data_IF_355259981895
#
_entry.id   IF_355259981895
#
_cell.length_a   1.000
_cell.length_b   1.000
_cell.length_c   1.000
_cell.angle_alpha   90.00
_cell.angle_beta   90.00
_cell.angle_gamma   90.00
#
_symmetry.space_group_name_H-M   'P 1'
#
loop_
_entity.id
_entity.type
_entity.pdbx_description
1 polymer ?
#
# COMPACT_ATOMS: atom_id res chain seq x y z
N UNK A 1 29.02 -3.94 -10.35
CA UNK A 1 27.92 -4.47 -10.72
C UNK A 1 27.14 -4.40 -9.54
N UNK A 2 26.59 -4.08 -7.81
CA UNK A 2 25.75 -4.38 -7.17
C UNK A 2 24.48 -4.37 -7.12
N UNK A 3 23.75 -5.49 -7.77
CA UNK A 3 22.42 -5.89 -7.45
C UNK A 3 21.96 -6.15 -5.49
N UNK A 4 22.40 -5.06 -4.70
CA UNK A 4 22.34 -5.59 -3.43
C UNK A 4 21.18 -5.54 -2.84
N UNK A 5 20.16 -6.99 -3.32
CA UNK A 5 19.43 -6.85 -3.01
C UNK A 5 19.27 -7.64 -1.14
N UNK A 6 18.34 -7.21 -0.41
CA UNK A 6 18.43 -7.65 0.87
C UNK A 6 17.19 -8.91 1.24
N UNK A 7 17.38 -9.93 1.81
CA UNK A 7 15.97 -10.61 1.77
C UNK A 7 15.67 -10.69 3.00
N UNK A 8 14.81 -10.48 3.69
CA UNK A 8 14.29 -11.01 5.18
C UNK A 8 13.28 -12.17 5.54
N UNK A 9 13.62 -12.56 6.12
CA UNK A 9 13.07 -14.15 6.26
C UNK A 9 11.52 -13.01 7.55
N UNK A 10 10.45 -13.80 7.20
CA UNK A 10 9.57 -13.41 8.01
C UNK A 10 8.43 -14.32 8.00
N UNK A 11 7.65 -14.27 9.21
CA UNK A 11 6.41 -15.27 9.89
C UNK A 11 5.33 -15.08 8.38
N UNK A 12 5.17 -14.17 7.50
CA UNK A 12 4.17 -13.85 6.30
C UNK A 12 5.06 -14.53 4.87
N UNK A 13 6.74 -15.05 4.86
CA UNK A 13 7.41 -15.00 4.12
C UNK A 13 8.25 -14.72 3.81
N UNK A 14 8.91 -14.17 2.71
CA UNK A 14 10.24 -13.16 2.08
C UNK A 14 10.14 -12.24 1.57
N UNK A 15 10.63 -10.85 2.51
CA UNK A 15 10.31 -9.65 2.15
C UNK A 15 11.59 -9.63 1.35
N UNK A 16 11.75 -8.64 0.31
CA UNK A 16 12.96 -7.91 -0.15
C UNK A 16 13.26 -6.55 -0.14
N UNK A 17 14.43 -6.14 0.24
CA UNK A 17 14.14 -4.82 -0.01
C UNK A 17 15.62 -4.66 -0.99
N UNK A 18 15.68 -3.60 -1.68
CA UNK A 18 16.54 -2.90 -2.75
C UNK A 18 16.81 -1.51 -3.00
N UNK A 19 17.89 -0.64 -3.21
CA UNK A 19 17.98 0.74 -3.38
C UNK A 19 17.73 0.92 -4.64
N UNK A 20 16.98 2.07 -5.26
CA UNK A 20 16.78 2.14 -6.18
C UNK A 20 17.20 3.77 -6.32
N UNK A 21 17.77 3.99 -7.57
CA UNK A 21 18.33 5.50 -7.74
C UNK A 21 17.16 6.43 -7.97
N UNK A 22 16.99 7.81 -7.24
CA UNK A 22 15.66 8.44 -7.43
C UNK A 22 15.97 9.29 -8.82
N UNK A 23 14.72 9.13 -9.38
CA UNK A 23 14.90 9.81 -11.27
C UNK A 23 14.52 11.18 -10.40
N UNK A 24 15.44 12.08 -10.38
CA UNK A 24 15.13 13.55 -10.65
C UNK A 24 14.27 13.45 -11.84
N UNK A 25 12.69 13.95 -11.55
CA UNK A 25 12.66 14.28 -12.96
C UNK A 25 12.99 15.60 -13.48
N UNK A 26 13.71 16.34 -14.71
CA UNK A 26 14.39 16.77 -15.31
C UNK A 26 13.12 17.82 -15.21
N UNK A 27 13.02 18.78 -14.18
CA UNK A 27 12.59 20.09 -14.79
C UNK A 27 13.54 21.21 -15.35
N UNK A 28 13.33 21.56 -16.11
CA UNK A 28 14.29 22.86 -17.23
C UNK A 28 14.25 23.76 -16.55
N UNK A 29 15.52 23.78 -15.42
CA UNK A 29 15.89 25.49 -15.22
C UNK A 29 17.31 24.47 -14.41
N UNK A 30 18.67 24.62 -15.15
CA UNK A 30 19.61 24.33 -14.86
C UNK A 30 20.72 25.51 -14.07
N UNK A 31 20.94 25.36 -12.34
CA UNK A 31 21.27 26.11 -12.18
C UNK A 31 22.13 25.10 -11.21
N UNK A 32 23.55 25.49 -11.88
CA UNK A 32 24.68 24.92 -10.77
C UNK A 32 25.76 24.74 -9.68
N UNK A 33 25.20 24.01 -8.50
CA UNK A 33 25.89 23.85 -7.73
C UNK A 33 24.83 23.41 -6.52
N UNK A 34 25.62 22.47 -5.65
CA UNK A 34 25.04 21.84 -4.67
C UNK A 34 24.85 20.11 -4.39
N UNK A 35 26.12 19.85 -3.29
CA UNK A 35 26.51 18.45 -3.15
C UNK A 35 25.51 17.41 -4.01
N UNK A 36 25.60 16.38 -4.67
CA UNK A 36 24.54 15.66 -5.10
C UNK A 36 23.87 14.78 -3.56
N UNK A 37 23.48 15.16 -2.83
CA UNK A 37 22.86 14.58 -2.44
C UNK A 37 21.97 13.15 -2.89
N UNK A 38 22.85 12.14 -2.03
CA UNK A 38 23.15 10.69 -3.06
C UNK A 38 20.94 10.07 -2.60
N UNK A 39 20.16 10.79 -2.91
CA UNK A 39 18.93 10.75 -2.18
C UNK A 39 18.44 9.65 -2.78
N UNK A 40 18.54 8.69 -2.57
CA UNK A 40 17.92 6.77 -2.65
C UNK A 40 16.30 6.84 -2.39
N UNK A 41 16.11 5.71 -3.06
CA UNK A 41 14.49 5.22 -2.85
C UNK A 41 14.86 3.79 -2.30
N UNK A 42 14.06 3.24 -1.18
CA UNK A 42 14.01 1.71 -0.39
C UNK A 42 12.98 1.23 -1.27
N UNK A 43 13.05 0.07 -2.02
CA UNK A 43 11.99 -0.93 -2.98
C UNK A 43 11.97 -1.60 -2.26
N UNK A 44 10.41 -1.73 -1.39
CA UNK A 44 10.43 -2.87 -0.47
C UNK A 44 9.43 -4.02 -1.18
N UNK A 45 9.56 -5.23 -1.19
CA UNK A 45 8.88 -6.25 -1.95
C UNK A 45 8.02 -6.90 -1.06
N UNK A 46 6.70 -6.97 -0.67
CA UNK A 46 6.09 -8.03 0.51
C UNK A 46 5.90 -9.33 -0.33
N UNK A 47 5.77 -10.30 0.73
CA UNK A 47 4.94 -11.54 0.07
C UNK A 47 3.71 -11.60 -0.06
N UNK A 48 2.95 -12.35 -0.77
CA UNK A 48 1.71 -12.58 -0.77
C UNK A 48 0.99 -13.29 0.63
N UNK A 49 -0.14 -12.44 1.27
CA UNK A 49 -1.00 -13.37 2.41
C UNK A 49 -1.79 -13.77 1.81
N UNK A 50 -2.54 -15.17 2.38
CA UNK A 50 -3.82 -15.60 2.31
C UNK A 50 -5.27 -14.20 2.57
N UNK A 51 -6.03 -14.62 1.88
CA UNK A 51 -7.40 -13.88 2.69
C UNK A 51 -8.87 -14.64 2.32
N UNK A 52 -10.00 -14.13 3.12
CA UNK A 52 -11.15 -14.57 3.26
C UNK A 52 -12.01 -13.33 3.32
N UNK A 53 -13.59 -13.91 2.99
CA UNK A 53 -14.09 -13.15 2.43
C UNK A 53 -14.63 -12.32 4.03
N UNK A 54 -15.08 -11.23 4.30
CA UNK A 54 -15.62 -10.81 5.52
C UNK A 54 -17.57 -11.00 5.53
N UNK A 55 -17.48 -11.08 7.36
CA UNK A 55 -19.00 -11.16 7.45
C UNK A 55 -19.81 -9.65 7.57
N UNK A 56 -20.92 -9.70 7.81
CA UNK A 56 -21.80 -8.82 7.33
C UNK A 56 -21.35 -7.60 8.59
N UNK A 57 -20.82 -7.97 9.86
CA UNK A 57 -20.41 -7.05 10.80
C UNK A 57 -19.38 -6.22 10.39
N UNK A 58 -18.17 -7.08 10.01
CA UNK A 58 -17.37 -6.61 9.52
C UNK A 58 -17.66 -5.71 8.32
N UNK A 59 -18.37 -5.92 7.14
CA UNK A 59 -18.80 -4.91 6.22
C UNK A 59 -19.65 -3.82 6.52
N UNK A 60 -20.08 -3.77 7.77
CA UNK A 60 -20.81 -2.70 8.19
C UNK A 60 -19.90 -1.75 9.01
N UNK A 61 -19.04 -2.14 9.57
CA UNK A 61 -17.92 -1.33 9.95
C UNK A 61 -16.76 -1.05 9.08
N UNK A 62 -17.07 -1.41 7.83
CA UNK A 62 -15.88 -0.86 6.84
C UNK A 62 -16.89 0.46 6.31
N UNK A 63 -18.00 -0.05 5.97
CA UNK A 63 -19.16 0.89 5.17
C UNK A 63 -18.65 2.35 5.92
N UNK A 64 -19.02 1.99 7.45
CA UNK A 64 -19.32 3.75 7.89
C UNK A 64 -17.69 4.17 8.27
N UNK A 65 -16.43 3.48 8.29
CA UNK A 65 -15.15 3.94 8.01
C UNK A 65 -14.64 4.52 6.80
N UNK A 66 -15.58 3.90 5.61
CA UNK A 66 -15.61 4.85 4.17
C UNK A 66 -16.54 5.48 3.71
N UNK A 67 -17.44 6.41 4.80
CA UNK A 67 -18.43 7.37 4.66
C UNK A 67 -19.27 6.89 3.06
N UNK A 68 -19.87 6.03 3.22
CA UNK A 68 -20.78 5.27 2.29
C UNK A 68 -19.88 5.09 0.82
N UNK A 69 -18.22 5.46 0.46
CA UNK A 69 -17.87 4.71 -0.82
C UNK A 69 -18.39 3.54 -1.38
N UNK A 70 -18.36 3.57 -3.00
CA UNK A 70 -18.95 2.38 -3.76
C UNK A 70 -17.64 1.04 -3.68
N UNK A 71 -18.11 -0.09 -3.01
CA UNK A 71 -17.22 -0.77 -2.67
C UNK A 71 -17.33 -2.12 -3.74
N UNK A 72 -16.07 -2.98 -4.40
CA UNK A 72 -15.67 -3.61 -5.05
C UNK A 72 -16.21 -5.13 -4.07
N UNK A 73 -15.19 -5.09 -3.56
CA UNK A 73 -15.05 -6.48 -2.43
C UNK A 73 -14.33 -5.70 -1.19
N UNK A 74 -15.04 -6.52 -0.33
CA UNK A 74 -14.17 -7.00 1.22
C UNK A 74 -13.39 -8.01 1.39
N UNK A 75 -12.02 -7.63 2.22
CA UNK A 75 -11.34 -9.23 2.23
C UNK A 75 -10.48 -8.90 3.37
N UNK A 76 -10.17 -10.41 4.15
CA UNK A 76 -9.56 -9.97 5.54
C UNK A 76 -8.45 -11.08 5.33
N UNK A 77 -7.28 -10.58 5.70
CA UNK A 77 -6.26 -11.26 5.73
C UNK A 77 -6.09 -12.15 7.22
N UNK A 78 -5.79 -13.44 6.69
CA UNK A 78 -5.40 -14.62 8.05
C UNK A 78 -4.85 -14.31 8.82
N UNK A 79 -3.44 -13.68 8.76
CA UNK A 79 -2.91 -13.97 9.37
C UNK A 79 -2.51 -12.72 10.91
N UNK A 80 -3.52 -11.57 9.96
CA UNK A 80 -2.68 -10.14 10.71
C UNK A 80 -4.36 -9.53 11.02
N UNK A 81 -5.41 -10.14 10.64
CA UNK A 81 -7.09 -9.50 10.70
C UNK A 81 -7.13 -8.28 9.74
N UNK A 82 -5.90 -8.03 9.51
CA UNK A 82 -6.22 -6.75 8.35
C UNK A 82 -7.26 -6.87 7.16
N UNK A 83 -7.89 -5.62 6.86
CA UNK A 83 -8.93 -5.83 6.15
C UNK A 83 -8.66 -5.27 5.04
N UNK A 84 -8.85 -5.57 3.32
CA UNK A 84 -8.89 -5.34 2.45
C UNK A 84 -9.99 -4.88 1.37
N UNK A 85 -9.72 -4.00 1.06
CA UNK A 85 -11.00 -3.35 0.44
C UNK A 85 -10.38 -2.98 -1.35
N UNK A 86 -11.42 -3.83 -2.03
CA UNK A 86 -11.59 -2.63 -3.40
C UNK A 86 -12.41 -1.78 -3.78
N UNK A 87 -11.55 -1.12 -4.47
CA UNK A 87 -12.68 0.41 -4.88
C UNK A 87 -12.68 0.33 -6.08
N UNK A 88 -13.81 0.73 -6.91
CA UNK A 88 -13.84 0.41 -8.69
C UNK A 88 -12.95 1.14 -9.24
N UNK A 89 -12.04 2.39 -8.81
CA UNK A 89 -11.11 2.94 -9.61
C UNK A 89 -9.69 3.62 -8.68
N UNK A 90 -9.33 4.04 -9.62
CA UNK A 90 -7.55 4.33 -8.59
C UNK A 90 -8.19 5.51 -7.93
N UNK A 91 -9.37 6.51 -8.89
CA UNK A 91 -9.30 8.05 -8.53
C UNK A 91 -10.05 7.61 -6.52
N UNK A 92 -11.24 6.98 -6.94
CA UNK A 92 -12.04 6.59 -5.37
C UNK A 92 -10.39 5.93 -4.88
N UNK A 93 -9.48 5.13 -4.85
CA UNK A 93 -8.77 5.41 -3.70
C UNK A 93 -8.06 6.28 -3.66
N UNK A 94 -7.62 7.33 -4.15
CA UNK A 94 -6.73 8.42 -4.09
C UNK A 94 -7.95 9.52 -2.92
N UNK A 95 -9.04 9.59 -3.65
CA UNK A 95 -9.62 10.69 -2.84
C UNK A 95 -10.38 10.33 -1.68
N UNK A 96 -10.32 8.84 -1.29
CA UNK A 96 -11.11 8.63 -0.05
C UNK A 96 -10.27 8.52 0.66
N UNK A 97 -10.86 9.75 1.89
CA UNK A 97 -10.60 9.60 3.32
C UNK A 97 -11.17 8.53 4.57
N UNK A 98 -11.06 8.01 4.36
CA UNK A 98 -11.73 6.89 5.55
C UNK A 98 -11.45 7.73 7.12
N UNK A 99 -12.70 7.40 7.90
CA UNK A 99 -12.74 7.91 9.26
C UNK A 99 -12.38 7.45 9.93
N UNK A 100 -10.79 7.88 10.77
CA UNK A 100 -10.29 7.07 11.63
C UNK A 100 -10.55 6.59 12.83
N UNK A 101 -11.06 7.55 13.14
CA UNK A 101 -12.41 7.57 14.43
C UNK A 101 -13.11 6.09 14.34
N UNK A 102 -14.11 5.40 13.20
CA UNK A 102 -13.98 4.32 12.93
C UNK A 102 -13.74 3.49 12.90
N UNK A 103 -12.67 3.45 12.11
CA UNK A 103 -11.41 2.53 12.23
C UNK A 103 -10.73 2.26 13.11
N UNK A 104 -10.88 2.98 14.33
CA UNK A 104 -10.50 2.81 15.90
C UNK A 104 -11.28 1.76 16.32
N UNK A 105 -12.49 1.20 15.84
CA UNK A 105 -13.71 0.75 16.93
C UNK A 105 -13.33 -1.00 16.17
N UNK A 106 -12.46 -1.07 15.14
CA UNK A 106 -12.69 -2.35 14.48
C UNK A 106 -12.31 -3.28 15.29
N UNK A 107 -12.55 -4.85 15.42
CA UNK A 107 -11.61 -5.70 16.18
C UNK A 107 -10.48 -6.20 15.47
N UNK A 108 -8.79 -6.29 16.87
CA UNK A 108 -8.28 -6.51 16.09
C UNK A 108 -6.44 -5.57 16.64
N UNK A 109 -5.80 -6.14 16.37
CA UNK A 109 -4.64 -5.07 17.23
C UNK A 109 -3.99 -4.44 15.90
N UNK A 110 -4.37 -2.56 15.80
CA UNK A 110 -4.14 -1.79 14.85
C UNK A 110 -4.22 -1.83 13.24
N UNK A 111 -5.71 -2.08 13.55
CA UNK A 111 -6.31 -2.75 12.03
C UNK A 111 -5.53 -1.72 10.61
N UNK A 112 -5.02 -2.25 9.80
CA UNK A 112 -4.36 -1.33 8.19
C UNK A 112 -5.69 -1.97 7.28
N UNK A 113 -6.32 -0.43 6.57
CA UNK A 113 -7.51 -0.16 5.91
C UNK A 113 -6.41 -0.57 4.35
N UNK A 114 -6.54 -1.72 3.48
CA UNK A 114 -5.58 -1.60 2.36
C UNK A 114 -6.69 -1.49 1.31
N UNK A 115 -6.83 -0.16 0.65
CA UNK A 115 -7.56 0.07 -0.42
C UNK A 115 -6.89 -0.58 -1.93
N UNK A 116 -7.21 -0.83 -2.47
CA UNK A 116 -7.00 -1.21 -3.88
C UNK A 116 -7.83 -1.44 -4.79
N UNK A 117 -7.09 -0.82 -6.10
CA UNK A 117 -8.36 -1.12 -7.46
C UNK A 117 -7.31 -2.45 -7.98
N UNK A 118 -8.48 -3.59 -8.17
CA UNK A 118 -8.56 -4.19 -8.82
C UNK A 118 -8.33 -4.45 -10.50
N UNK A 119 -7.76 -3.85 -11.35
CA UNK A 119 -8.05 -4.01 -12.86
C UNK A 119 -7.98 -5.35 -13.46
N UNK A 120 -8.62 -6.33 -13.60
CA UNK A 120 -9.23 -7.72 -14.68
C UNK A 120 -8.46 -6.34 -16.13
N UNK A 121 -7.19 -6.87 -16.36
CA UNK A 121 -6.78 -6.86 -17.92
C UNK A 121 -6.17 -5.38 -18.70
N UNK A 122 -5.68 -4.54 -17.52
CA UNK A 122 -5.23 -3.34 -18.19
C UNK A 122 -4.04 -2.70 -17.38
N UNK A 123 -2.54 -2.60 -17.81
CA UNK A 123 -1.55 -1.87 -17.71
C UNK A 123 -1.75 -0.39 -17.02
N UNK A 124 -2.89 -0.03 -16.35
CA UNK A 124 -3.07 0.97 -16.03
C UNK A 124 -2.62 0.98 -14.74
N UNK A 125 -1.70 2.05 -13.90
CA UNK A 125 -0.76 1.73 -12.74
C UNK A 125 -2.31 1.67 -11.65
N UNK A 126 -1.35 0.52 -11.24
CA UNK A 126 -2.29 -0.24 -9.85
C UNK A 126 -2.11 0.89 -9.22
N UNK A 127 -2.84 1.50 -8.29
CA UNK A 127 -3.17 2.44 -6.74
C UNK A 127 -3.71 1.90 -5.81
N UNK A 128 -2.88 1.47 -4.98
CA UNK A 128 -3.32 0.92 -3.76
C UNK A 128 -2.76 1.99 -2.48
N UNK A 129 -3.53 2.03 -1.41
CA UNK A 129 -3.24 3.07 -0.39
C UNK A 129 -3.54 2.26 0.86
N UNK A 130 -2.90 1.94 1.70
CA UNK A 130 -3.02 1.69 3.22
C UNK A 130 -3.29 3.22 4.20
N UNK A 131 -4.08 3.18 4.95
CA UNK A 131 -5.12 3.48 5.99
C UNK A 131 -4.90 3.10 7.25
N UNK A 132 -4.31 3.61 8.38
CA UNK A 132 -3.95 3.10 9.86
C UNK A 132 -4.16 4.26 10.75
N UNK A 133 -5.08 4.52 11.80
CA UNK A 133 -5.20 5.13 12.76
C UNK A 133 -4.01 5.43 13.82
N UNK A 134 -2.79 4.55 13.79
CA UNK A 134 -1.56 4.73 14.06
C UNK A 134 -0.40 5.19 13.18
N UNK A 135 -0.37 4.46 11.73
CA UNK A 135 0.81 5.22 10.80
C UNK A 135 0.79 5.88 9.46
N UNK A 136 -1.24 6.60 9.76
CA UNK A 136 -1.83 7.58 8.81
C UNK A 136 -1.74 6.64 7.33
N UNK A 137 -1.63 7.60 6.30
CA UNK A 137 -1.59 7.04 5.09
C UNK A 137 -0.22 6.71 4.22
N UNK A 138 -0.87 5.58 3.66
CA UNK A 138 0.89 5.09 2.84
C UNK A 138 0.22 4.72 1.60
N UNK A 139 0.62 5.22 0.30
CA UNK A 139 0.47 4.89 -1.14
C UNK A 139 1.48 4.18 -1.35
N UNK A 140 0.90 2.96 -1.96
CA UNK A 140 1.01 1.58 -2.23
C UNK A 140 1.06 1.18 -3.63
N UNK A 141 2.11 0.05 -4.39
CA UNK A 141 1.82 -0.63 -5.36
C UNK A 141 1.68 -1.90 -5.39
N UNK A 142 0.72 -2.44 -5.94
CA UNK A 142 0.68 -4.06 -6.15
C UNK A 142 0.93 -4.16 -7.44
N UNK A 143 1.91 -5.19 -7.62
CA UNK A 143 2.17 -6.16 -9.00
C UNK A 143 0.95 -7.35 -9.34
N UNK A 144 0.18 -7.49 -10.12
CA UNK A 144 -0.57 -8.41 -10.33
C UNK A 144 0.62 -9.77 -10.98
N UNK A 145 1.14 -9.79 -11.63
CA UNK A 145 2.13 -11.01 -12.10
C UNK A 145 2.65 -11.62 -10.96
N UNK A 146 3.24 -11.28 -9.77
CA UNK A 146 4.03 -11.65 -8.63
C UNK A 146 3.32 -11.84 -7.77
N UNK A 147 1.84 -11.11 -7.44
CA UNK A 147 0.95 -10.69 -6.19
C UNK A 147 1.70 -10.32 -5.35
N UNK A 148 2.94 -9.38 -5.55
CA UNK A 148 3.44 -8.91 -4.19
C UNK A 148 2.77 -6.99 -4.07
N UNK A 149 3.21 -6.86 -2.72
CA UNK A 149 3.35 -5.52 -2.82
C UNK A 149 4.49 -4.61 -2.87
N UNK A 150 4.95 -3.26 -3.72
CA UNK A 150 6.05 -2.25 -3.53
C UNK A 150 5.70 -1.51 -2.54
N UNK A 151 6.47 -1.01 -1.67
CA UNK A 151 6.29 0.57 -1.53
C UNK A 151 8.00 1.20 -1.42
N UNK A 152 7.51 2.18 -1.76
CA UNK A 152 8.86 3.22 -2.25
C UNK A 152 8.45 4.31 -1.34
N UNK A 153 10.35 4.67 -0.68
CA UNK A 153 10.05 5.74 0.03
C UNK A 153 11.69 6.06 0.23
N UNK A 154 12.05 7.91 0.98
CA UNK A 154 12.91 8.05 1.30
C UNK A 154 13.20 7.74 2.34
N UNK A 155 14.95 7.14 2.49
CA UNK A 155 15.35 7.01 3.74
C UNK A 155 16.05 8.37 4.48
N UNK A 156 15.62 8.52 5.47
CA UNK A 156 15.79 9.36 6.60
C UNK A 156 16.80 8.71 7.13
N UNK A 157 17.78 9.76 7.73
CA UNK A 157 18.67 9.66 9.05
C UNK A 157 18.46 10.20 10.17
#
# INVERSE_FOLDING_TARGET
MWLSTIEFVTASGILTAKKVPEIKKANASADLNGEAQDSCLIELNFPFVATVECNDVDLALVSRALGGADIVAVRRIILTDDIFVVLPSGKAVTELQPQLDEMLKWPGRGSCLCLCKLCHNTLLEQKARTASPRSGILDIHLDEHSQRVLLRGKAVD
#
